data_IF_061735346402
#
_entry.id   IF_061735346402
#
_cell.length_a   1.000
_cell.length_b   1.000
_cell.length_c   1.000
_cell.angle_alpha   90.00
_cell.angle_beta   90.00
_cell.angle_gamma   90.00
#
_symmetry.space_group_name_H-M   'P 1'
#
loop_
_entity.id
_entity.type
_entity.pdbx_description
1 polymer ?
#
# COMPACT_ATOMS: atom_id res chain seq x y z
N UNK A 1 0.06 31.68 -13.46
CA UNK A 1 -1.21 30.61 -13.85
C UNK A 1 -1.40 31.00 -15.37
N UNK A 2 -0.95 30.91 -16.12
CA UNK A 2 -0.72 31.22 -17.52
C UNK A 2 -0.44 30.22 -18.65
N UNK A 3 0.28 29.17 -18.36
CA UNK A 3 0.65 28.41 -19.43
C UNK A 3 -0.82 27.84 -20.22
N UNK A 4 -2.21 27.91 -20.26
CA UNK A 4 -2.65 27.90 -21.14
C UNK A 4 -3.00 28.89 -22.60
N UNK A 5 -2.48 30.13 -22.22
CA UNK A 5 -2.22 31.68 -22.90
C UNK A 5 -1.29 31.16 -23.87
N UNK A 6 -0.50 30.62 -22.93
CA UNK A 6 1.43 30.07 -23.42
C UNK A 6 1.45 29.14 -24.91
N UNK A 7 0.71 28.09 -24.36
CA UNK A 7 0.78 26.89 -25.25
C UNK A 7 0.12 27.66 -26.54
N UNK A 8 -1.25 28.42 -26.22
CA UNK A 8 -1.89 28.59 -27.60
C UNK A 8 -1.04 29.66 -28.72
N UNK A 9 -0.57 30.24 -28.12
CA UNK A 9 0.49 31.70 -28.67
C UNK A 9 1.58 30.30 -29.60
N UNK A 10 2.39 29.79 -28.84
CA UNK A 10 3.44 28.85 -29.01
C UNK A 10 2.88 28.06 -30.81
N UNK A 11 1.94 27.57 -30.28
CA UNK A 11 1.30 27.07 -31.42
C UNK A 11 0.69 27.20 -32.49
N UNK A 12 0.17 28.41 -32.55
CA UNK A 12 0.29 29.79 -33.40
C UNK A 12 1.38 30.08 -34.41
N UNK A 13 2.43 30.00 -33.72
CA UNK A 13 3.77 30.46 -34.53
C UNK A 13 4.05 28.69 -34.54
N UNK A 14 4.08 27.66 -34.51
CA UNK A 14 4.29 26.21 -35.14
C UNK A 14 3.33 26.05 -36.16
N UNK A 15 1.87 27.19 -36.13
CA UNK A 15 1.03 26.59 -37.44
C UNK A 15 1.84 27.30 -38.66
N UNK A 16 2.24 28.89 -38.10
CA UNK A 16 2.85 29.91 -39.43
C UNK A 16 4.13 29.20 -39.88
N UNK A 17 5.08 28.37 -38.51
CA UNK A 17 6.39 28.01 -39.72
C UNK A 17 6.16 26.56 -40.63
N UNK A 18 5.23 26.04 -39.81
CA UNK A 18 4.46 24.57 -40.72
C UNK A 18 3.65 25.05 -42.08
N UNK A 19 3.28 26.37 -42.59
CA UNK A 19 2.92 26.99 -43.93
C UNK A 19 4.13 27.37 -44.09
N UNK A 20 4.84 27.70 -43.72
CA UNK A 20 6.19 28.09 -44.43
C UNK A 20 7.56 27.17 -44.66
N UNK A 21 7.82 26.40 -44.13
CA UNK A 21 8.37 25.04 -43.73
C UNK A 21 7.84 23.38 -43.57
N UNK A 22 8.57 22.66 -43.54
CA UNK A 22 7.91 21.32 -43.19
C UNK A 22 7.64 21.17 -41.71
N UNK A 23 6.14 20.57 -41.75
CA UNK A 23 5.67 20.25 -40.38
C UNK A 23 6.63 19.52 -39.24
N UNK A 24 7.02 18.91 -39.65
CA UNK A 24 8.20 18.33 -39.04
C UNK A 24 9.70 19.40 -38.09
N UNK A 25 9.61 20.09 -38.89
CA UNK A 25 10.75 21.12 -38.69
C UNK A 25 10.10 22.11 -37.24
N UNK A 26 8.92 22.35 -37.89
CA UNK A 26 8.25 23.55 -37.39
C UNK A 26 8.36 22.49 -35.45
N UNK A 27 7.46 21.51 -35.58
CA UNK A 27 7.58 20.62 -34.35
C UNK A 27 8.48 20.55 -33.43
N UNK A 28 9.60 20.12 -34.46
CA UNK A 28 10.74 19.97 -33.76
C UNK A 28 11.33 21.20 -32.89
N UNK A 29 11.32 22.53 -33.59
CA UNK A 29 11.50 23.77 -33.41
C UNK A 29 10.82 24.39 -31.90
N UNK A 30 9.39 23.91 -31.88
CA UNK A 30 8.53 23.72 -30.43
C UNK A 30 8.93 23.28 -29.60
N UNK A 31 9.50 21.69 -30.21
CA UNK A 31 9.76 20.91 -29.01
C UNK A 31 11.19 21.50 -28.11
N UNK A 32 11.93 21.59 -28.96
CA UNK A 32 13.26 22.62 -28.32
C UNK A 32 13.02 23.48 -27.46
N UNK A 33 12.00 24.66 -27.87
CA UNK A 33 11.36 25.58 -26.94
C UNK A 33 10.68 24.77 -25.80
N UNK A 34 9.23 24.07 -25.87
CA UNK A 34 8.89 23.88 -24.52
C UNK A 34 9.71 22.89 -23.98
N UNK A 35 10.86 22.08 -23.89
CA UNK A 35 11.50 21.14 -23.04
C UNK A 35 10.38 20.77 -22.05
N UNK A 36 9.40 19.94 -23.18
CA UNK A 36 8.27 19.15 -22.10
C UNK A 36 8.69 17.27 -22.87
N UNK A 37 8.95 16.62 -22.30
CA UNK A 37 8.97 15.00 -23.02
C UNK A 37 8.11 14.39 -23.72
N UNK A 38 6.76 15.01 -23.15
CA UNK A 38 5.51 14.38 -24.23
C UNK A 38 5.39 15.16 -25.53
N UNK A 39 5.77 16.45 -25.68
CA UNK A 39 6.10 17.04 -27.08
C UNK A 39 7.45 17.13 -27.68
N UNK A 40 8.40 16.48 -27.29
CA UNK A 40 9.63 15.66 -27.80
C UNK A 40 9.19 14.80 -28.58
N UNK A 41 8.10 13.36 -27.82
CA UNK A 41 7.83 12.51 -28.60
C UNK A 41 6.68 12.33 -29.15
N UNK A 42 5.76 13.04 -29.31
CA UNK A 42 5.01 13.90 -30.50
C UNK A 42 5.69 14.29 -32.01
N UNK A 43 6.58 15.24 -31.24
CA UNK A 43 7.59 15.49 -32.63
C UNK A 43 8.43 14.44 -33.41
N UNK A 44 9.05 13.39 -32.62
CA UNK A 44 9.52 12.40 -33.05
C UNK A 44 8.75 11.04 -34.04
N UNK A 45 7.45 11.40 -33.08
CA UNK A 45 6.05 10.44 -33.68
C UNK A 45 5.39 10.60 -35.76
N UNK A 46 5.61 12.41 -35.27
CA UNK A 46 4.89 12.99 -36.49
C UNK A 46 5.90 12.78 -37.79
N UNK A 47 7.39 13.32 -36.75
CA UNK A 47 8.64 12.59 -38.08
C UNK A 47 8.57 11.34 -38.39
N UNK A 48 8.32 10.09 -37.88
CA UNK A 48 8.08 8.85 -38.24
C UNK A 48 6.93 8.62 -39.14
N UNK A 49 6.12 9.64 -38.70
CA UNK A 49 4.50 8.90 -39.88
C UNK A 49 4.63 10.17 -40.96
N UNK A 50 5.26 10.81 -41.25
CA UNK A 50 5.73 11.92 -42.65
C UNK A 50 6.07 10.81 -43.34
N UNK A 51 7.00 9.93 -43.49
CA UNK A 51 7.47 9.02 -44.06
C UNK A 51 7.09 8.02 -44.62
N UNK A 52 5.83 7.87 -43.78
CA UNK A 52 4.92 6.89 -44.12
C UNK A 52 3.42 7.18 -45.03
N UNK A 53 3.33 8.47 -45.14
CA UNK A 53 2.29 8.73 -46.28
C UNK A 53 1.16 8.67 -45.90
N UNK A 54 0.74 7.88 -44.87
CA UNK A 54 -0.84 7.50 -44.89
C UNK A 54 -1.37 7.54 -43.51
N UNK A 55 -0.69 7.87 -42.32
CA UNK A 55 -1.53 7.99 -41.04
C UNK A 55 -0.81 8.97 -39.72
N UNK A 56 -0.50 9.80 -40.46
CA UNK A 56 -0.28 11.09 -39.36
C UNK A 56 -1.23 11.09 -38.42
N UNK A 57 -2.55 11.49 -39.20
CA UNK A 57 -4.12 11.62 -38.37
C UNK A 57 -4.07 10.73 -37.06
N UNK A 58 -4.08 9.36 -37.50
CA UNK A 58 -4.38 7.95 -36.67
C UNK A 58 -3.45 8.19 -35.44
N UNK A 59 -1.36 8.63 -36.18
CA UNK A 59 -1.04 8.01 -34.92
C UNK A 59 -1.00 9.82 -33.31
N UNK A 60 -1.27 10.66 -34.24
CA UNK A 60 -1.31 11.80 -33.40
C UNK A 60 -2.57 11.58 -32.39
N UNK A 61 -3.60 11.08 -32.82
CA UNK A 61 -5.09 10.36 -32.32
C UNK A 61 -4.74 9.72 -31.23
N UNK A 62 -4.09 8.49 -31.79
CA UNK A 62 -3.74 7.47 -30.87
C UNK A 62 -2.50 8.05 -29.50
N UNK A 63 -1.78 8.58 -29.67
CA UNK A 63 -0.36 9.52 -29.20
C UNK A 63 -1.96 10.29 -28.41
N UNK A 64 -2.05 10.68 -28.65
CA UNK A 64 -3.52 12.01 -27.68
C UNK A 64 -4.09 11.18 -26.83
N UNK A 65 -4.90 10.05 -27.18
CA UNK A 65 -5.46 9.31 -26.14
C UNK A 65 -4.35 8.11 -25.00
N UNK A 66 -3.35 7.78 -25.89
CA UNK A 66 -1.79 7.64 -24.62
C UNK A 66 -1.88 8.41 -23.92
N UNK A 67 -1.65 10.44 -24.02
CA UNK A 67 -1.38 10.92 -23.27
C UNK A 67 -2.62 11.22 -22.00
N UNK A 68 -3.70 11.14 -22.36
CA UNK A 68 -4.99 11.30 -21.65
C UNK A 68 -5.02 10.05 -20.43
N UNK A 69 -4.79 8.48 -21.12
CA UNK A 69 -4.93 7.44 -20.18
C UNK A 69 -3.28 7.88 -19.40
N UNK A 70 -2.38 8.37 -19.87
CA UNK A 70 -1.34 8.52 -18.64
C UNK A 70 -1.41 9.30 -17.56
N UNK A 71 -2.14 10.47 -17.92
CA UNK A 71 -2.65 11.85 -17.02
C UNK A 71 -3.74 10.64 -15.77
N UNK A 72 -4.85 10.02 -15.99
CA UNK A 72 -5.63 9.32 -15.65
C UNK A 72 -4.95 8.34 -14.53
N UNK A 73 -3.64 7.24 -15.14
CA UNK A 73 -3.02 6.34 -14.49
C UNK A 73 -1.85 7.07 -13.30
N UNK A 74 -1.47 8.56 -13.81
CA UNK A 74 -0.43 9.17 -12.52
C UNK A 74 -2.00 9.57 -11.43
N UNK A 75 -2.93 9.85 -11.96
CA UNK A 75 -3.63 10.15 -10.94
C UNK A 75 -4.28 8.90 -10.19
N UNK A 76 -4.66 7.62 -10.42
CA UNK A 76 -4.73 6.69 -9.88
C UNK A 76 -3.71 6.10 -9.01
N UNK A 77 -2.51 5.98 -9.90
CA UNK A 77 -1.35 5.86 -8.40
C UNK A 77 -0.74 6.54 -7.29
N UNK A 78 -1.65 8.18 -7.78
CA UNK A 78 -1.06 9.03 -6.65
C UNK A 78 -2.43 8.27 -5.21
N UNK A 79 -3.96 8.28 -6.15
CA UNK A 79 -4.78 7.60 -5.32
C UNK A 79 -4.63 6.59 -4.43
N UNK A 80 -3.56 5.71 -5.28
CA UNK A 80 -3.37 4.05 -4.60
C UNK A 80 -2.10 3.78 -3.74
N UNK A 81 -1.42 4.83 -4.08
CA UNK A 81 -0.51 5.49 -2.87
C UNK A 81 -0.81 6.13 -1.80
N UNK A 82 -2.01 6.51 -1.19
CA UNK A 82 -2.84 6.96 -0.52
C UNK A 82 -3.33 6.12 0.50
N UNK A 83 -4.01 4.88 -0.09
CA UNK A 83 -4.02 3.94 0.89
C UNK A 83 -3.30 3.30 1.55
N UNK A 84 -2.27 2.87 1.42
CA UNK A 84 -0.93 2.53 2.30
C UNK A 84 -1.12 3.37 3.29
N UNK A 85 -0.64 4.44 3.22
CA UNK A 85 -0.96 5.84 4.28
C UNK A 85 -2.25 5.98 5.16
N UNK A 86 -3.34 5.74 4.53
CA UNK A 86 -4.17 5.68 5.29
C UNK A 86 -4.41 4.43 6.61
N UNK A 87 -4.01 3.37 6.13
CA UNK A 87 -3.57 1.72 6.94
C UNK A 87 -2.39 2.30 7.57
N UNK A 88 -1.77 2.99 7.68
CA UNK A 88 -0.44 2.93 8.66
C UNK A 88 -1.58 3.68 10.02
N UNK A 89 -2.42 4.87 9.92
CA UNK A 89 -2.47 5.19 11.12
C UNK A 89 -3.96 4.48 11.81
N UNK A 90 -4.87 3.56 10.88
CA UNK A 90 -5.80 2.42 11.19
C UNK A 90 -4.84 1.31 12.57
N UNK A 91 -3.61 0.61 11.75
CA UNK A 91 -2.97 -0.43 12.42
C UNK A 91 -2.46 0.51 13.81
N UNK A 92 -1.65 1.71 13.67
CA UNK A 92 -1.16 2.31 15.02
C UNK A 92 -2.59 2.40 16.23
N UNK A 93 -3.84 2.82 15.83
CA UNK A 93 -4.78 2.85 16.66
C UNK A 93 -5.01 1.36 17.48
N UNK A 94 -5.34 0.55 16.32
CA UNK A 94 -6.06 -0.77 16.52
C UNK A 94 -5.01 -1.41 17.69
N UNK A 95 -3.64 -1.51 17.27
CA UNK A 95 -2.66 -2.09 18.45
C UNK A 95 -2.45 -2.00 19.88
N UNK A 96 -3.07 -0.70 20.23
CA UNK A 96 -3.23 -0.31 21.34
C UNK A 96 -4.40 -0.81 22.24
N UNK A 97 -5.06 -0.93 21.91
CA UNK A 97 -6.54 -1.84 22.48
C UNK A 97 -6.49 -3.33 22.41
N UNK A 98 -6.00 -3.85 21.44
CA UNK A 98 -5.48 -5.14 21.06
C UNK A 98 -4.72 -5.77 21.91
N UNK A 99 -3.09 -4.71 22.39
CA UNK A 99 -2.54 -5.09 23.23
C UNK A 99 -2.54 -5.39 24.71
N UNK A 100 -3.65 -3.84 25.22
CA UNK A 100 -3.93 -4.00 26.58
C UNK A 100 -5.10 -5.52 26.48
N UNK A 101 -5.85 -5.63 25.61
CA UNK A 101 -6.76 -7.07 25.87
C UNK A 101 -6.34 -7.84 25.68
N UNK A 102 -4.76 -8.62 25.30
CA UNK A 102 -4.13 -9.44 25.08
C UNK A 102 -3.39 -9.49 26.16
N UNK A 103 -2.72 -8.64 27.26
CA UNK A 103 -1.95 -8.78 28.20
C UNK A 103 -2.73 -8.06 29.61
N UNK A 104 -3.73 -7.86 29.57
CA UNK A 104 -4.63 -7.13 30.95
C UNK A 104 -4.88 -8.45 31.75
N UNK A 105 -5.45 -9.56 30.90
CA UNK A 105 -6.08 -10.61 32.01
C UNK A 105 -4.87 -11.60 32.49
N UNK A 106 -3.65 -12.00 31.69
CA UNK A 106 -2.80 -12.58 32.38
C UNK A 106 -1.77 -11.91 33.30
N UNK A 107 -2.01 -10.82 33.46
CA UNK A 107 -0.92 -9.39 34.27
C UNK A 107 -2.04 -9.49 35.66
N UNK A 108 -3.28 -9.39 35.43
CA UNK A 108 -4.21 -9.97 36.66
C UNK A 108 -4.15 -10.72 37.41
N UNK A 109 -4.14 -12.14 36.55
CA UNK A 109 -3.97 -13.56 36.67
C UNK A 109 -2.30 -13.81 37.62
N UNK A 110 -1.58 -13.29 37.25
CA UNK A 110 0.40 -13.35 37.66
C UNK A 110 -0.02 -12.75 39.01
N UNK A 111 -0.67 -11.73 38.50
CA UNK A 111 -0.78 -10.72 40.20
C UNK A 111 -1.37 -11.20 41.10
N UNK A 112 -2.68 -11.55 41.15
CA UNK A 112 -3.34 -12.84 42.11
C UNK A 112 -2.63 -13.83 42.63
N UNK A 113 -2.33 -14.71 41.33
CA UNK A 113 -1.55 -16.10 41.50
C UNK A 113 -0.23 -15.33 42.84
N UNK A 114 0.70 -14.33 42.62
CA UNK A 114 1.82 -14.18 43.26
C UNK A 114 1.45 -13.68 44.48
N UNK A 115 0.03 -12.79 44.75
CA UNK A 115 -0.40 -12.65 45.99
C UNK A 115 -0.77 -13.68 47.04
N UNK A 116 -1.40 -14.48 46.37
CA UNK A 116 -1.96 -15.76 46.97
C UNK A 116 -0.47 -16.63 47.86
N UNK A 117 0.65 -16.66 47.14
CA UNK A 117 1.74 -17.20 47.14
C UNK A 117 2.85 -16.82 48.19
N UNK A 118 2.15 -15.38 48.46
CA UNK A 118 2.80 -14.83 49.64
C UNK A 118 2.17 -14.68 50.75
N UNK A 119 0.99 -14.51 51.42
CA UNK A 119 0.00 -15.50 51.99
C UNK A 119 0.61 -17.31 52.24
N UNK A 120 1.42 -17.35 53.22
CA UNK A 120 2.32 -18.50 53.33
C UNK A 120 1.48 -19.64 53.91
N UNK A 121 0.92 -20.26 52.85
CA UNK A 121 -0.26 -21.56 53.12
C UNK A 121 -0.43 -22.14 51.67
N UNK A 122 -0.48 -21.79 50.21
CA UNK A 122 -1.03 -22.10 49.59
C UNK A 122 -0.55 -23.24 48.40
N UNK A 123 -0.68 -24.13 47.87
CA UNK A 123 -0.61 -25.19 46.83
C UNK A 123 0.83 -25.81 46.65
N UNK A 124 1.54 -25.41 47.17
CA UNK A 124 2.89 -25.73 47.31
C UNK A 124 3.65 -26.52 48.49
N UNK A 125 2.97 -26.42 49.22
CA UNK A 125 3.22 -26.96 50.63
C UNK A 125 3.06 -28.47 50.79
N UNK A 126 4.09 -29.50 50.81
CA UNK A 126 4.60 -30.63 50.39
C UNK A 126 3.43 -31.63 51.30
N UNK A 127 2.69 -31.39 52.06
CA UNK A 127 1.23 -32.00 52.89
C UNK A 127 0.30 -31.95 51.85
N UNK A 128 -0.04 -31.03 51.20
CA UNK A 128 -1.09 -30.88 50.27
C UNK A 128 -1.18 -32.28 49.00
N UNK A 129 -0.47 -32.80 49.13
CA UNK A 129 -0.47 -33.90 47.84
C UNK A 129 -0.48 -35.02 48.40
N UNK A 130 -0.52 -35.39 50.07
CA UNK A 130 -0.62 -36.72 50.78
C UNK A 130 -2.05 -36.79 51.16
N UNK A 131 -2.72 -35.46 51.35
CA UNK A 131 -4.04 -35.90 51.31
C UNK A 131 -4.96 -36.19 50.14
N UNK A 132 -4.79 -36.03 49.06
CA UNK A 132 -5.35 -36.36 47.70
C UNK A 132 -4.86 -37.75 47.65
N UNK A 133 -4.14 -38.19 48.03
CA UNK A 133 -3.18 -39.71 47.26
C UNK A 133 -3.68 -40.82 48.38
N UNK A 134 -4.60 -40.56 49.24
CA UNK A 134 -5.50 -41.94 50.30
C UNK A 134 -7.15 -41.81 50.25
N UNK A 135 -6.96 -42.37 48.32
CA UNK A 135 -8.27 -43.29 48.58
C UNK A 135 -7.13 -44.22 48.21
N UNK A 136 -5.84 -44.71 47.66
CA UNK A 136 -5.77 -45.78 46.42
C UNK A 136 -5.06 -46.92 48.03
N UNK A 137 -4.97 -46.95 48.76
CA UNK A 137 -4.35 -47.63 49.97
C UNK A 137 -5.28 -48.43 50.39
N UNK A 138 -6.81 -48.29 50.27
CA UNK A 138 -7.81 -49.12 50.28
C UNK A 138 -8.24 -50.21 49.29
N UNK A 139 -7.86 -50.23 48.21
CA UNK A 139 -7.28 -51.30 46.96
C UNK A 139 -6.54 -52.68 47.44
N UNK A 140 -5.52 -52.68 48.48
CA UNK A 140 -5.24 -53.94 48.95
C UNK A 140 -6.27 -54.45 50.21
N UNK A 141 -6.43 -53.88 50.37
CA UNK A 141 -8.11 -54.38 51.60
C UNK A 141 -8.98 -55.17 50.77
N UNK A 142 -9.33 -54.70 49.45
CA UNK A 142 -10.22 -55.45 48.35
C UNK A 142 -9.84 -56.74 47.99
N UNK A 143 -8.32 -56.94 47.92
CA UNK A 143 -7.68 -57.99 47.25
C UNK A 143 -7.81 -59.38 48.16
N UNK A 144 -7.97 -59.29 49.37
CA UNK A 144 -8.07 -60.34 50.17
C UNK A 144 -9.07 -60.91 50.79
N UNK A 145 -10.57 -60.69 50.04
CA UNK A 145 -11.68 -61.23 49.73
C UNK A 145 -12.41 -61.85 48.98
N UNK A 146 -11.54 -61.94 47.80
CA UNK A 146 -11.99 -62.90 46.95
C UNK A 146 -11.98 -64.48 47.17
N UNK A 147 -13.16 -65.61 46.93
CA UNK A 147 -12.55 -67.29 47.14
C UNK A 147 -11.73 -67.33 46.41
#
# INVERSE_FOLDING_TARGET
MDCRSDIAVELEVVRRHAEADTMQRALKEFARRMNAPDVNALSSLVSQTELMGTHVATAVTEFADTMRRQYRQRAEERANKTSIKLLFPVILCLAPPVFILMVGPPVLQLRNFLHDAHESGGVLNPSSYTERLTPVTNLEEIREDLP
#
